data_IF_773462931575
#
_entry.id   IF_773462931575
#
_cell.length_a   1.000
_cell.length_b   1.000
_cell.length_c   1.000
_cell.angle_alpha   90.00
_cell.angle_beta   90.00
_cell.angle_gamma   90.00
#
_symmetry.space_group_name_H-M   'P 1'
#
loop_
_entity.id
_entity.type
_entity.pdbx_description
1 polymer ?
#
# COMPACT_ATOMS: atom_id res chain seq x y z
N UNK A 1 -11.70 -12.39 -14.38
CA UNK A 1 -10.64 -13.46 -13.94
C UNK A 1 -10.00 -13.34 -12.67
N UNK A 2 -10.04 -13.88 -11.75
CA UNK A 2 -8.76 -13.79 -10.63
C UNK A 2 -7.64 -14.07 -10.49
N UNK A 3 -7.43 -13.76 -9.86
CA UNK A 3 -5.45 -13.52 -9.61
C UNK A 3 -5.17 -14.58 -8.48
N UNK A 4 -4.26 -15.16 -8.99
CA UNK A 4 -3.70 -16.13 -7.70
C UNK A 4 -2.95 -15.38 -6.94
N UNK A 5 -3.10 -14.29 -6.53
CA UNK A 5 -1.74 -13.56 -5.85
C UNK A 5 -2.78 -12.60 -4.70
N UNK A 6 -2.69 -13.32 -3.50
CA UNK A 6 -3.20 -13.18 -2.32
C UNK A 6 -1.82 -12.47 -1.52
N UNK A 7 -2.28 -11.13 -0.58
CA UNK A 7 -1.31 -10.39 0.16
C UNK A 7 -1.02 -11.60 1.47
N UNK A 8 -1.23 -12.48 1.68
CA UNK A 8 -0.46 -13.71 2.69
C UNK A 8 1.06 -13.89 2.13
N UNK A 9 1.01 -13.38 0.65
CA UNK A 9 2.27 -13.91 0.07
C UNK A 9 3.42 -12.98 0.83
N UNK A 10 2.60 -11.78 1.35
CA UNK A 10 3.81 -10.49 1.69
C UNK A 10 4.15 -11.16 3.39
N UNK A 11 3.71 -12.20 4.13
CA UNK A 11 3.90 -12.17 5.50
C UNK A 11 5.80 -13.31 5.20
N UNK A 12 6.40 -12.49 6.04
CA UNK A 12 7.89 -12.47 5.74
C UNK A 12 8.97 -12.02 4.87
N UNK A 13 8.30 -10.98 3.82
CA UNK A 13 9.02 -10.77 2.95
C UNK A 13 8.60 -8.95 3.85
N UNK A 14 10.22 -8.35 3.25
CA UNK A 14 10.58 -6.95 3.50
C UNK A 14 9.81 -5.73 2.94
N UNK A 15 8.73 -4.99 3.57
CA UNK A 15 9.47 -3.53 2.86
C UNK A 15 9.83 -2.79 2.51
N UNK A 16 10.33 -2.25 1.39
CA UNK A 16 11.43 -1.86 0.89
C UNK A 16 11.70 -0.40 0.47
N UNK A 17 10.56 -0.33 -0.46
CA UNK A 17 10.33 1.25 -0.46
C UNK A 17 8.94 1.47 -0.59
N UNK A 18 8.30 2.84 -0.62
CA UNK A 18 7.15 3.13 -0.73
C UNK A 18 6.81 4.79 -1.86
N UNK A 19 6.66 5.23 -2.50
CA UNK A 19 6.09 5.61 -3.35
C UNK A 19 5.13 6.27 -3.72
N UNK A 20 4.60 7.59 -3.79
CA UNK A 20 3.01 8.25 -4.82
C UNK A 20 3.46 8.03 -6.09
N UNK A 21 2.61 7.85 -7.17
CA UNK A 21 3.08 8.18 -8.52
C UNK A 21 2.43 9.05 -8.56
N UNK A 22 2.44 9.67 -10.44
CA UNK A 22 1.78 10.40 -10.88
C UNK A 22 0.09 10.71 -10.82
N UNK A 23 -0.54 9.88 -10.79
CA UNK A 23 -1.90 9.22 -10.91
C UNK A 23 -2.46 9.06 -9.39
N UNK A 24 -1.46 9.54 -8.03
CA UNK A 24 -2.02 9.87 -6.89
C UNK A 24 -2.09 8.82 -6.30
N UNK A 25 -1.55 7.09 -6.63
CA UNK A 25 -1.77 6.39 -6.37
C UNK A 25 -0.50 6.25 -5.52
N UNK A 26 -0.06 5.40 -4.21
CA UNK A 26 0.70 4.88 -3.55
C UNK A 26 1.32 3.57 -3.63
N UNK A 27 2.64 3.02 -4.49
CA UNK A 27 3.17 2.30 -4.54
C UNK A 27 4.01 1.51 -3.60
N UNK A 28 3.71 0.60 -3.11
CA UNK A 28 4.47 -0.07 -1.96
C UNK A 28 5.06 -1.46 -2.81
N UNK A 29 6.88 -1.05 -2.11
CA UNK A 29 7.39 -1.93 -2.65
C UNK A 29 7.93 -3.53 -2.47
N UNK A 30 7.30 -4.67 -2.02
CA UNK A 30 7.88 -5.63 -0.98
C UNK A 30 9.44 -6.42 -1.95
N UNK A 31 9.91 -7.04 -0.81
CA UNK A 31 10.59 -8.30 -1.35
C UNK A 31 9.70 -9.37 -1.56
N UNK A 32 10.60 -10.01 -2.58
CA UNK A 32 9.87 -11.40 -3.25
C UNK A 32 10.53 -12.35 -3.37
N UNK A 33 9.85 -13.46 -4.00
CA UNK A 33 10.53 -14.83 -3.98
C UNK A 33 11.87 -14.73 -5.05
N UNK A 34 11.28 -14.32 -6.08
CA UNK A 34 12.01 -13.94 -7.23
C UNK A 34 12.34 -12.70 -7.97
N UNK A 35 11.01 -12.00 -8.01
CA UNK A 35 10.71 -10.74 -8.36
C UNK A 35 10.37 -10.10 -7.26
N UNK A 36 10.38 -8.46 -6.82
CA UNK A 36 9.55 -7.71 -5.86
C UNK A 36 8.22 -7.86 -6.06
N UNK A 37 7.71 -7.83 -5.12
CA UNK A 37 5.98 -7.42 -4.91
C UNK A 37 5.43 -6.16 -4.63
N UNK A 38 4.55 -6.06 -5.57
CA UNK A 38 3.88 -4.96 -5.79
C UNK A 38 2.82 -4.18 -5.25
N UNK A 39 2.21 -3.70 -4.30
CA UNK A 39 0.89 -3.51 -3.51
C UNK A 39 0.52 -2.06 -4.45
N UNK A 40 -0.73 -1.25 -5.18
CA UNK A 40 -0.75 -0.16 -5.31
C UNK A 40 -2.20 0.24 -4.34
N UNK A 41 -2.21 1.30 -4.16
CA UNK A 41 -3.19 1.57 -3.14
C UNK A 41 -3.89 2.77 -4.31
N UNK A 42 -5.40 2.57 -4.03
CA UNK A 42 -5.91 3.54 -4.81
C UNK A 42 -7.22 4.47 -3.12
N UNK A 43 -6.94 3.68 -2.75
CA UNK A 43 -8.00 4.33 -1.34
C UNK A 43 -7.39 4.68 -0.06
N UNK A 44 -8.24 4.98 0.71
CA UNK A 44 -7.67 5.45 2.35
C UNK A 44 -6.28 4.43 2.75
N UNK A 45 -5.37 4.95 3.55
CA UNK A 45 -4.65 4.58 4.49
C UNK A 45 -3.81 4.78 5.62
N UNK A 46 -3.81 4.28 6.46
CA UNK A 46 -2.78 5.05 7.60
C UNK A 46 -1.78 4.17 7.59
N UNK A 47 -0.53 4.60 8.07
CA UNK A 47 0.57 3.96 8.45
C UNK A 47 0.57 4.61 9.95
N UNK A 48 1.09 3.21 10.87
CA UNK A 48 1.54 4.30 12.84
C UNK A 48 3.01 2.99 13.21
N UNK A 49 3.58 4.33 13.68
CA UNK A 49 4.91 3.66 14.15
C UNK A 49 4.87 4.33 15.67
N UNK A 50 4.71 2.51 16.45
CA UNK A 50 4.97 2.84 17.64
C UNK A 50 3.57 4.09 18.30
N UNK A 51 2.35 3.66 17.56
CA UNK A 51 1.25 3.95 18.21
C UNK A 51 0.52 4.97 17.66
N UNK A 52 1.79 6.14 16.59
CA UNK A 52 1.60 7.66 16.25
C UNK A 52 1.22 7.29 15.00
N UNK A 53 0.56 8.05 14.39
CA UNK A 53 0.36 8.39 12.90
C UNK A 53 1.29 9.13 11.98
N UNK A 54 1.92 8.35 11.28
CA UNK A 54 3.47 8.98 10.44
C UNK A 54 2.60 9.18 9.07
N UNK A 55 1.94 8.12 8.42
CA UNK A 55 1.48 8.53 6.97
C UNK A 55 -0.18 8.43 6.93
N UNK A 56 -0.64 9.21 5.97
CA UNK A 56 -1.95 8.92 5.60
C UNK A 56 -2.03 9.04 3.91
N UNK A 57 -3.00 8.89 3.40
CA UNK A 57 -3.44 8.96 2.31
C UNK A 57 -3.97 10.62 2.09
N UNK A 58 -4.73 11.13 3.21
CA UNK A 58 -4.78 12.58 3.14
C UNK A 58 -4.33 13.23 3.21
N UNK A 59 -2.49 12.96 3.39
CA UNK A 59 -1.44 13.85 3.39
C UNK A 59 -0.64 13.78 1.59
N UNK A 60 -1.53 12.94 0.76
CA UNK A 60 -1.30 13.14 -0.01
C UNK A 60 -1.80 13.64 -1.43
N UNK A 61 -3.26 13.93 -1.10
CA UNK A 61 -4.14 14.48 -1.87
C UNK A 61 -5.02 15.32 -1.61
N UNK A 62 -4.90 16.49 -2.61
CA UNK A 62 -5.84 17.65 -2.90
C UNK A 62 -6.62 18.29 -3.95
N UNK A 63 -8.10 18.37 -4.20
CA UNK A 63 -7.89 18.40 -6.12
C UNK A 63 -7.42 19.30 -6.32
N UNK A 64 -6.88 20.50 -5.83
CA UNK A 64 -5.57 21.52 -6.23
C UNK A 64 -4.58 20.72 -7.35
N UNK A 65 -4.24 19.70 -6.54
CA UNK A 65 -2.93 19.42 -7.22
C UNK A 65 -2.84 18.38 -8.41
N UNK A 66 -3.36 18.18 -9.23
CA UNK A 66 -3.81 17.12 -10.20
C UNK A 66 -2.74 17.44 -11.39
N UNK A 67 -2.64 18.66 -11.22
CA UNK A 67 -1.59 19.18 -12.37
C UNK A 67 -0.67 19.44 -11.77
N UNK A 68 -0.12 19.81 -10.58
CA UNK A 68 0.45 20.02 -9.99
C UNK A 68 1.78 19.45 -9.03
N UNK A 69 2.60 18.41 -9.97
CA UNK A 69 3.07 17.09 -9.00
C UNK A 69 3.85 18.00 -7.60
N UNK A 70 4.62 19.16 -7.87
CA UNK A 70 5.69 19.70 -6.86
C UNK A 70 4.60 20.61 -5.75
N UNK A 71 3.65 20.55 -5.55
CA UNK A 71 2.86 21.71 -4.66
C UNK A 71 3.10 21.43 -3.25
N UNK A 72 2.74 22.28 -2.36
CA UNK A 72 3.04 22.09 -0.95
C UNK A 72 2.61 20.83 -0.74
N UNK A 73 1.28 20.35 -0.91
CA UNK A 73 0.44 19.02 -0.47
C UNK A 73 1.58 18.13 -0.62
N UNK A 74 1.72 18.05 -2.05
CA UNK A 74 2.95 16.53 -2.54
C UNK A 74 4.33 16.61 -1.67
N UNK A 75 4.73 18.12 -1.53
CA UNK A 75 5.96 18.11 -1.10
C UNK A 75 6.13 17.57 0.35
N UNK A 76 4.68 17.90 0.96
CA UNK A 76 4.65 17.29 2.60
C UNK A 76 4.73 15.80 1.98
N UNK A 77 3.60 15.32 1.61
CA UNK A 77 3.59 13.60 1.40
C UNK A 77 5.18 13.17 1.49
N UNK A 78 5.72 13.81 0.03
CA UNK A 78 7.32 13.10 0.06
C UNK A 78 7.90 13.46 1.13
N UNK A 79 7.93 14.47 1.65
CA UNK A 79 8.68 14.46 2.94
C UNK A 79 8.43 13.38 4.10
N UNK A 80 6.82 13.68 4.56
CA UNK A 80 6.55 12.35 5.34
C UNK A 80 6.78 11.00 5.20
N UNK A 81 6.44 10.50 3.68
CA UNK A 81 7.32 9.92 3.41
C UNK A 81 8.73 9.25 3.83
N UNK A 82 9.39 10.25 3.55
CA UNK A 82 11.07 10.16 4.05
C UNK A 82 10.98 9.65 5.60
N UNK A 83 9.86 9.96 6.14
CA UNK A 83 9.88 9.19 7.84
C UNK A 83 9.82 7.99 7.66
N UNK A 84 8.65 7.17 6.95
CA UNK A 84 8.73 6.04 6.79
C UNK A 84 9.87 5.24 6.18
N UNK A 85 10.29 5.90 4.64
CA UNK A 85 11.56 5.08 4.15
C UNK A 85 12.59 4.96 4.96
N UNK A 86 13.35 5.91 6.02
CA UNK A 86 13.88 5.83 6.85
C UNK A 86 13.75 4.92 7.63
N UNK A 87 12.78 3.80 8.26
CA UNK A 87 12.62 2.82 8.62
C UNK A 87 12.63 1.42 8.15
N UNK A 88 13.09 1.47 6.69
CA UNK A 88 13.49 0.40 5.66
C UNK A 88 14.49 0.09 5.46
N UNK A 89 14.40 -1.33 5.30
CA UNK A 89 13.45 -2.38 4.81
C UNK A 89 12.75 -2.38 5.98
N UNK A 90 11.72 -3.35 6.54
CA UNK A 90 10.99 -3.70 7.33
C UNK A 90 10.45 -5.10 7.43
N UNK A 91 10.76 -5.90 7.63
CA UNK A 91 9.79 -7.58 7.73
C UNK A 91 8.16 -7.20 8.11
N UNK A 92 7.43 -7.43 7.32
CA UNK A 92 6.19 -8.35 7.64
C UNK A 92 5.83 -9.55 8.04
N UNK A 93 5.41 -9.46 9.25
CA UNK A 93 5.18 -10.36 10.33
C UNK A 93 3.88 -10.59 10.52
N UNK A 94 2.60 -9.88 10.30
CA UNK A 94 1.38 -10.35 9.90
C UNK A 94 0.58 -9.79 8.93
N UNK A 95 -0.47 -10.51 8.74
CA UNK A 95 -1.52 -10.14 7.27
C UNK A 95 -2.37 -10.60 7.37
N UNK A 96 -3.76 -9.24 7.73
CA UNK A 96 -5.17 -9.66 7.86
C UNK A 96 -5.40 -8.83 6.86
N UNK A 97 -6.03 -9.41 6.10
CA UNK A 97 -7.74 -9.36 4.81
C UNK A 97 -9.11 -9.28 5.81
N UNK A 98 -10.14 -7.80 5.91
CA UNK A 98 -11.26 -8.12 6.33
C UNK A 98 -12.34 -8.88 5.58
N UNK A 99 -13.32 -8.95 5.57
CA UNK A 99 -14.38 -9.86 4.42
C UNK A 99 -14.86 -8.72 3.71
N UNK A 100 -14.89 -6.84 3.98
CA UNK A 100 -14.85 -5.72 3.08
C UNK A 100 -13.48 -5.31 2.53
N UNK A 101 -12.77 -6.27 2.67
CA UNK A 101 -10.75 -6.30 1.86
C UNK A 101 -10.47 -4.92 2.42
N UNK A 102 -10.57 -4.53 3.88
CA UNK A 102 -9.34 -3.64 4.59
C UNK A 102 -7.97 -5.05 4.73
N UNK A 103 -7.02 -4.35 4.22
CA UNK A 103 -5.84 -5.17 4.37
C UNK A 103 -4.69 -4.31 5.72
N UNK A 104 -4.57 -5.26 6.34
CA UNK A 104 -3.70 -4.86 7.63
C UNK A 104 -2.53 -5.57 7.83
N UNK A 105 -1.45 -4.59 7.43
CA UNK A 105 0.19 -5.23 7.56
C UNK A 105 0.65 -4.51 8.86
N UNK A 106 1.06 -5.66 9.61
CA UNK A 106 2.34 -5.89 11.09
C UNK A 106 3.06 -6.24 10.56
N UNK A 107 4.31 -5.42 10.73
CA UNK A 107 5.94 -5.32 10.65
C UNK A 107 6.49 -4.99 11.82
N UNK A 108 7.82 -5.48 11.69
CA UNK A 108 8.68 -5.59 12.76
C UNK A 108 8.52 -3.77 13.33
N UNK A 109 9.14 -3.23 14.70
CA UNK A 109 9.60 -2.37 14.86
C UNK A 109 8.43 -1.53 15.64
N UNK A 110 6.99 -2.39 15.25
CA UNK A 110 5.85 -1.25 16.13
C UNK A 110 5.29 -0.96 14.69
N UNK A 111 5.95 -1.10 13.52
CA UNK A 111 5.09 -0.80 12.12
C UNK A 111 3.85 -1.50 11.93
N UNK A 112 2.78 -0.84 11.70
CA UNK A 112 1.20 -0.94 10.96
C UNK A 112 0.97 -0.26 10.31
N UNK A 113 0.83 -0.94 8.83
CA UNK A 113 -0.24 -0.44 7.79
C UNK A 113 -1.41 -0.71 7.47
N UNK A 114 -2.54 -0.23 7.38
CA UNK A 114 -3.80 -0.01 7.43
C UNK A 114 -4.36 0.28 6.17
N UNK A 115 -5.14 -0.08 5.19
CA UNK A 115 -5.56 -0.27 3.70
C UNK A 115 -7.35 -0.19 3.59
N UNK A 116 -7.76 0.88 3.95
CA UNK A 116 -9.15 0.87 4.13
C UNK A 116 -9.62 1.02 2.74
N UNK A 117 -10.73 -0.03 2.38
CA UNK A 117 -11.26 -0.44 1.00
C UNK A 117 -12.52 0.38 1.37
N UNK A 118 -12.93 1.13 0.65
CA UNK A 118 -14.52 1.87 0.86
C UNK A 118 -15.16 2.09 -0.56
N UNK A 119 -14.51 1.31 -1.52
CA UNK A 119 -15.03 1.43 -2.95
C UNK A 119 -16.19 0.36 -3.04
N UNK A 120 -17.13 0.31 -3.74
CA UNK A 120 -17.90 -0.52 -4.53
C UNK A 120 -17.70 -1.78 -4.78
N UNK A 121 -18.14 -2.80 -4.77
CA UNK A 121 -17.55 -4.52 -5.06
C UNK A 121 -17.00 -4.28 -6.62
N UNK A 122 -17.57 -3.41 -7.37
CA UNK A 122 -16.85 -3.83 -8.77
C UNK A 122 -15.58 -2.68 -9.41
N UNK A 123 -15.42 -1.18 -7.55
CA UNK A 123 -14.22 -0.66 -8.15
C UNK A 123 -13.04 -1.34 -7.54
N UNK A 124 -11.57 -1.02 -7.84
CA UNK A 124 -10.34 -1.37 -7.38
C UNK A 124 -10.01 -0.08 -6.48
N UNK A 125 -9.86 -0.59 -5.09
CA UNK A 125 -9.27 -0.24 -3.88
C UNK A 125 -7.76 -0.30 -3.80
N UNK A 126 -7.18 -1.29 -4.02
CA UNK A 126 -6.03 -2.02 -4.45
C UNK A 126 -5.55 -3.35 -5.22
N UNK A 127 -4.52 -3.05 -5.68
CA UNK A 127 -4.20 -4.23 -6.55
C UNK A 127 -2.38 -4.96 -5.84
N UNK A 128 -2.46 -6.14 -5.91
CA UNK A 128 -1.10 -7.13 -5.80
C UNK A 128 -0.80 -7.75 -6.33
N UNK A 129 0.50 -8.10 -6.80
CA UNK A 129 1.22 -9.37 -7.33
C UNK A 129 2.61 -8.75 -7.69
N UNK A 130 3.42 -9.82 -8.52
CA UNK A 130 4.70 -9.41 -9.03
C UNK A 130 4.84 -8.33 -9.52
N UNK A 131 5.86 -8.00 -9.50
CA UNK A 131 6.27 -6.78 -10.03
C UNK A 131 6.45 -6.73 -11.71
N UNK A 132 6.55 -7.44 -12.25
CA UNK A 132 6.75 -8.37 -14.01
C UNK A 132 5.59 -8.94 -14.06
N UNK A 133 4.26 -8.67 -13.39
CA UNK A 133 3.17 -9.39 -13.73
C UNK A 133 2.04 -8.33 -13.90
N UNK A 134 1.91 -7.19 -15.08
CA UNK A 134 1.42 -6.29 -15.25
C UNK A 134 -0.29 -6.74 -14.70
N UNK A 135 -0.86 -7.92 -14.81
CA UNK A 135 -2.39 -8.40 -14.35
C UNK A 135 -2.24 -8.06 -12.95
N UNK A 136 -1.50 -7.35 -12.12
CA UNK A 136 -1.76 -7.73 -10.49
C UNK A 136 -2.73 -7.82 -10.24
N UNK A 137 -2.72 -8.75 -9.14
CA UNK A 137 -4.31 -8.90 -8.35
C UNK A 137 -5.18 -7.60 -7.96
N UNK A 138 -6.31 -7.57 -9.11
CA UNK A 138 -7.09 -6.13 -8.44
C UNK A 138 -7.85 -6.75 -7.56
N UNK A 139 -8.15 -5.53 -6.54
CA UNK A 139 -9.10 -5.28 -5.57
C UNK A 139 -10.01 -6.32 -5.30
N UNK A 140 -11.09 -6.68 -4.50
CA UNK A 140 -12.29 -7.14 -4.16
C UNK A 140 -11.74 -8.66 -4.32
N UNK A 141 -11.97 -8.55 -5.22
CA UNK A 141 -12.10 -10.02 -5.85
C UNK A 141 -10.60 -10.86 -5.34
N UNK A 142 -9.45 -10.70 -5.20
CA UNK A 142 -8.79 -11.43 -4.32
C UNK A 142 -8.61 -11.50 -3.10
N UNK A 143 -9.13 -11.12 -2.42
CA UNK A 143 -9.72 -11.44 -1.36
C UNK A 143 -10.69 -12.51 -0.77
N UNK A 144 -11.26 -12.82 -1.56
CA UNK A 144 -12.40 -13.54 -1.66
C UNK A 144 -11.95 -15.29 -2.52
N UNK A 145 -10.66 -15.11 -2.52
CA UNK A 145 -9.98 -16.45 -3.43
C UNK A 145 -9.65 -17.32 -2.36
N UNK A 146 -9.83 -17.27 -1.19
CA UNK A 146 -9.48 -17.85 0.04
C UNK A 146 -9.81 -18.77 0.06
#
# INVERSE_FOLDING_TARGET
>A
MFSAYCPDLLLGQCLTDVARTPDFIVRWTFSGRTSPYILQTYCGFRVTHEGETILTQRMLYTRTDFDEPLTDANRRFDHDVFRLTSLLPVKIVGVKCSNTNDLILCAENHLRIEIFADAPPVCEDWRFGPQDDVRLCAFTDCVHLK
#
